data_IF_950605657621
#
_entry.id   IF_950605657621
#
_cell.length_a   1.000
_cell.length_b   1.000
_cell.length_c   1.000
_cell.angle_alpha   90.00
_cell.angle_beta   90.00
_cell.angle_gamma   90.00
#
_symmetry.space_group_name_H-M   'P 1'
#
loop_
_entity.id
_entity.type
_entity.pdbx_description
1 polymer ?
#
# COMPACT_ATOMS: atom_id res chain seq x y z
N UNK A 1 -4.57 1.01 -29.14
CA UNK A 1 -3.18 1.04 -28.65
C UNK A 1 -2.94 1.57 -27.36
N UNK A 2 -3.53 2.93 -27.15
CA UNK A 2 -3.63 3.56 -25.35
C UNK A 2 -3.69 3.46 -24.52
N UNK A 3 -4.30 2.55 -24.52
CA UNK A 3 -4.74 1.55 -23.27
C UNK A 3 -4.17 -0.06 -23.01
N UNK A 4 -3.43 -0.22 -23.72
CA UNK A 4 -2.70 -1.44 -23.04
C UNK A 4 -1.42 -0.94 -22.41
N UNK A 5 -1.07 0.55 -22.78
CA UNK A 5 0.17 0.94 -22.18
C UNK A 5 0.00 1.90 -21.13
N UNK A 6 -1.31 2.11 -20.24
CA UNK A 6 -1.76 2.31 -19.30
C UNK A 6 -1.70 0.82 -18.43
N UNK A 7 -2.49 -0.11 -18.68
CA UNK A 7 -2.67 -1.05 -17.94
C UNK A 7 -1.09 -1.67 -17.09
N UNK A 8 0.18 -1.43 -18.83
CA UNK A 8 1.58 -1.68 -18.36
C UNK A 8 2.09 -0.78 -17.20
N UNK A 9 1.41 0.00 -16.30
CA UNK A 9 1.96 1.40 -15.25
C UNK A 9 1.01 0.41 -13.96
N UNK A 10 -0.02 1.13 -14.16
CA UNK A 10 -0.63 0.22 -12.98
C UNK A 10 -0.99 -1.04 -12.48
N UNK A 11 -0.65 -2.16 -13.50
CA UNK A 11 -0.25 -3.12 -12.94
C UNK A 11 0.61 -3.57 -12.03
N UNK A 12 2.27 -3.17 -12.49
CA UNK A 12 2.95 -3.24 -11.70
C UNK A 12 2.98 -2.13 -10.27
N UNK A 13 2.14 -1.02 -10.60
CA UNK A 13 2.17 -0.41 -9.35
C UNK A 13 0.93 -1.19 -7.98
N UNK A 14 -0.04 -1.48 -8.32
CA UNK A 14 -0.60 -2.55 -7.63
C UNK A 14 0.03 -3.58 -6.97
N UNK A 15 1.21 -4.49 -7.43
CA UNK A 15 1.69 -5.29 -7.32
C UNK A 15 2.80 -4.81 -6.19
N UNK A 16 3.78 -3.92 -6.43
CA UNK A 16 4.41 -3.50 -5.40
C UNK A 16 3.68 -2.62 -4.31
N UNK A 17 2.37 -2.36 -4.66
CA UNK A 17 2.25 -1.49 -3.39
C UNK A 17 1.03 -3.11 -2.25
N UNK A 18 1.18 -3.81 -3.48
CA UNK A 18 0.72 -5.35 -2.71
C UNK A 18 1.35 -5.82 -1.62
N UNK A 19 2.62 -5.80 -2.38
CA UNK A 19 3.99 -6.74 -1.77
C UNK A 19 4.52 -5.47 -0.65
N UNK A 20 4.61 -3.94 -0.47
CA UNK A 20 4.77 -3.10 -0.08
C UNK A 20 3.86 -3.19 1.34
N UNK A 21 2.51 -3.29 0.88
CA UNK A 21 1.54 -3.37 2.09
C UNK A 21 1.77 -4.92 2.88
N UNK A 22 2.16 -5.74 2.28
CA UNK A 22 2.22 -7.22 3.24
C UNK A 22 3.88 -6.77 4.28
N UNK A 23 4.61 -6.06 3.42
CA UNK A 23 6.21 -6.12 4.35
C UNK A 23 5.99 -5.67 5.52
N UNK A 24 5.00 -3.91 5.52
CA UNK A 24 4.54 -3.12 5.96
C UNK A 24 3.89 -3.52 7.34
N UNK A 25 2.99 -4.93 6.87
CA UNK A 25 1.84 -5.22 7.90
C UNK A 25 2.87 -5.92 9.03
N UNK A 26 3.90 -7.20 8.35
CA UNK A 26 4.89 -7.83 9.02
C UNK A 26 5.54 -6.88 9.99
N UNK A 27 6.00 -6.31 9.54
CA UNK A 27 7.14 -5.05 10.04
C UNK A 27 6.49 -4.26 11.49
N UNK A 28 5.10 -3.91 11.22
CA UNK A 28 4.19 -3.13 11.70
C UNK A 28 3.97 -4.51 13.31
N UNK A 29 3.69 -5.66 12.76
CA UNK A 29 2.75 -6.47 13.90
C UNK A 29 4.73 -7.10 15.08
N UNK A 30 5.47 -6.83 14.04
CA UNK A 30 6.76 -7.43 14.68
C UNK A 30 7.91 -6.58 15.57
N UNK A 31 6.97 -5.61 15.43
CA UNK A 31 7.54 -4.16 16.01
C UNK A 31 6.77 -3.60 17.29
N UNK A 32 5.42 -4.21 17.68
CA UNK A 32 4.58 -4.30 18.55
C UNK A 32 5.20 -5.43 19.53
N UNK A 33 5.06 -6.91 18.62
CA UNK A 33 5.73 -7.90 19.33
C UNK A 33 6.93 -8.12 20.10
N UNK A 34 7.90 -6.91 20.05
CA UNK A 34 9.06 -6.80 20.60
C UNK A 34 9.00 -6.11 21.40
N UNK A 35 10.17 -6.76 22.35
CA UNK A 35 9.92 -6.15 24.45
C UNK A 35 9.92 -4.79 24.25
N UNK A 36 9.50 -3.86 25.25
CA UNK A 36 9.18 -4.78 26.34
C UNK A 36 7.78 -5.23 26.02
N UNK A 37 7.46 -6.43 26.19
CA UNK A 37 5.62 -6.80 26.47
C UNK A 37 4.93 -6.16 27.68
N UNK A 38 3.60 -5.87 27.11
CA UNK A 38 2.69 -4.87 28.03
C UNK A 38 2.09 -6.06 28.71
N UNK A 39 1.80 -5.87 29.91
CA UNK A 39 0.82 -7.24 30.87
C UNK A 39 -0.72 -7.69 30.15
N UNK A 40 -0.91 -6.94 28.88
CA UNK A 40 -2.06 -7.64 28.53
C UNK A 40 -2.01 -8.24 27.51
N UNK A 41 -2.01 -9.78 27.11
CA UNK A 41 -1.70 -11.08 26.96
C UNK A 41 -2.53 -10.49 25.39
N UNK A 42 -3.54 -10.06 25.56
CA UNK A 42 -4.69 -9.66 24.26
C UNK A 42 -3.62 -8.98 23.24
N UNK A 43 -2.98 -7.47 24.14
CA UNK A 43 -2.17 -6.89 22.73
C UNK A 43 -1.01 -7.20 22.24
N UNK A 44 -0.08 -8.50 23.17
CA UNK A 44 0.73 -9.45 22.52
C UNK A 44 0.40 -10.73 21.20
N UNK A 45 -1.06 -10.71 21.20
CA UNK A 45 -1.65 -11.20 19.94
C UNK A 45 -1.01 -10.86 18.87
N UNK A 46 0.05 -12.15 17.94
CA UNK A 46 -0.37 -11.59 16.21
C UNK A 46 -1.44 -11.33 15.26
N UNK A 47 -2.75 -12.42 16.32
CA UNK A 47 -4.15 -11.97 15.56
C UNK A 47 -4.51 -10.81 15.66
N UNK A 48 -4.65 -10.10 17.22
CA UNK A 48 -4.81 -8.82 17.44
C UNK A 48 -4.34 -7.69 16.60
N UNK A 49 -2.92 -7.70 16.39
CA UNK A 49 -2.21 -6.50 15.77
C UNK A 49 -2.64 -6.94 14.30
N UNK A 50 -2.80 -7.83 13.28
CA UNK A 50 -2.94 -7.80 12.35
C UNK A 50 -4.45 -7.22 12.51
N UNK A 51 -5.66 -7.56 13.10
CA UNK A 51 -6.72 -6.83 13.19
C UNK A 51 -6.61 -4.72 13.35
N UNK A 52 -5.82 -4.74 14.06
CA UNK A 52 -5.09 -3.49 14.48
C UNK A 52 -4.77 -3.14 12.90
N UNK A 53 -3.99 -3.48 12.02
CA UNK A 53 -3.25 -3.05 10.93
C UNK A 53 -4.55 -2.53 10.24
N UNK A 54 -5.25 -3.70 9.82
CA UNK A 54 -6.33 -3.82 8.98
C UNK A 54 -7.79 -2.59 9.55
N UNK A 55 -7.87 -2.35 10.56
CA UNK A 55 -8.63 -1.02 11.03
C UNK A 55 -7.85 0.16 10.83
N UNK A 56 -6.98 0.03 11.02
CA UNK A 56 -6.81 1.79 11.33
C UNK A 56 -5.19 2.05 10.05
N UNK A 57 -4.65 1.25 9.79
CA UNK A 57 -3.80 1.38 8.99
C UNK A 57 -3.80 1.08 7.47
N UNK A 58 -4.52 -0.28 7.40
CA UNK A 58 -4.35 -0.26 6.21
C UNK A 58 -5.53 0.81 5.03
N UNK A 59 -6.81 1.17 5.93
CA UNK A 59 -7.70 2.23 4.49
C UNK A 59 -6.11 3.81 4.60
N UNK A 60 -5.53 4.05 5.61
CA UNK A 60 -4.56 4.67 5.05
C UNK A 60 -3.74 4.32 3.85
N UNK A 61 -3.43 3.68 3.59
CA UNK A 61 -2.46 2.81 2.67
C UNK A 61 -3.02 3.02 1.51
N UNK A 62 -4.72 2.20 1.53
CA UNK A 62 -5.20 2.50 0.50
C UNK A 62 -5.40 4.18 -0.15
N UNK A 63 -5.91 5.18 1.06
CA UNK A 63 -5.67 6.47 0.38
C UNK A 63 -4.69 6.97 0.14
N UNK A 64 -3.38 5.84 0.31
CA UNK A 64 -1.87 6.18 -0.50
C UNK A 64 -1.65 5.68 -1.68
N UNK A 65 -2.42 4.77 -2.02
CA UNK A 65 -2.72 3.89 -3.07
C UNK A 65 -3.51 4.99 -4.52
N UNK A 66 -4.24 5.54 -3.99
CA UNK A 66 -5.28 6.41 -4.85
C UNK A 66 -4.92 7.17 -5.25
N UNK A 67 -4.02 8.21 -4.16
CA UNK A 67 -3.06 9.22 -3.87
C UNK A 67 -1.86 8.82 -5.33
N UNK A 68 -1.21 7.41 -5.56
CA UNK A 68 -0.29 6.66 -6.17
C UNK A 68 -1.09 7.17 -7.80
N UNK A 69 -2.09 6.27 -7.94
CA UNK A 69 -2.69 5.77 -8.82
C UNK A 69 -3.18 7.26 -9.46
N UNK A 70 -3.60 8.64 -8.64
CA UNK A 70 -4.31 9.42 -8.83
C UNK A 70 -2.46 10.21 -9.95
N UNK A 71 -1.25 10.22 -9.20
CA UNK A 71 -0.34 11.13 -9.68
C UNK A 71 0.40 10.34 -10.88
N UNK A 72 0.11 8.97 -10.89
CA UNK A 72 0.20 8.00 -12.42
C UNK A 72 -0.48 8.47 -13.33
N UNK A 73 -2.05 8.43 -12.99
CA UNK A 73 -2.90 9.08 -14.25
C UNK A 73 -2.32 10.92 -14.88
N UNK A 74 -2.38 12.10 -14.25
CA UNK A 74 -1.60 12.99 -14.50
C UNK A 74 -0.77 12.84 -15.28
N UNK A 75 0.55 11.86 -15.08
CA UNK A 75 1.89 12.03 -15.54
C UNK A 75 1.51 10.82 -16.96
N UNK A 76 0.65 10.04 -17.12
CA UNK A 76 0.53 9.41 -18.57
C UNK A 76 0.11 10.59 -19.49
N UNK A 77 -0.74 11.47 -18.40
CA UNK A 77 -1.98 11.81 -19.49
C UNK A 77 -1.15 13.21 -20.32
N UNK A 78 0.13 13.78 -19.26
CA UNK A 78 0.95 14.53 -19.53
C UNK A 78 2.11 14.55 -20.67
N UNK A 79 2.62 13.05 -20.75
CA UNK A 79 3.56 12.71 -21.28
C UNK A 79 3.55 12.09 -22.61
N UNK A 80 2.07 11.61 -22.79
CA UNK A 80 1.27 10.82 -23.70
C UNK A 80 0.55 11.79 -25.01
N UNK A 81 0.69 13.09 -24.21
CA UNK A 81 -0.18 14.27 -24.90
C UNK A 81 0.96 14.89 -25.71
N UNK A 82 2.18 15.36 -24.82
CA UNK A 82 3.04 16.00 -25.54
C UNK A 82 3.89 14.92 -26.82
N UNK A 83 3.40 14.04 -27.09
CA UNK A 83 4.34 12.79 -28.02
C UNK A 83 3.48 13.07 -29.54
N UNK A 84 2.05 13.58 -29.25
CA UNK A 84 1.34 13.76 -30.40
C UNK A 84 1.33 14.97 -31.24
N UNK A 85 2.32 15.93 -30.58
CA UNK A 85 2.13 17.16 -31.13
C UNK A 85 3.99 17.75 -31.39
#
# INVERSE_FOLDING_TARGET
MRTKTKWMVYVPTLLLWAAGCVLYCRWYIVSILTPPFRDDAYANSEGFQFLMFMIFRFPLLLVGLFGILYLEAIICNLFFTRKDD
#
